data_IF_426686941455
#
_entry.id   IF_426686941455
#
_cell.length_a   1.000
_cell.length_b   1.000
_cell.length_c   1.000
_cell.angle_alpha   90.00
_cell.angle_beta   90.00
_cell.angle_gamma   90.00
#
_symmetry.space_group_name_H-M   'P 1'
#
loop_
_entity.id
_entity.type
_entity.pdbx_description
1 polymer ?
#
# COMPACT_ATOMS: atom_id res chain seq x y z
N UNK A 1 11.96 -36.69 6.86
CA UNK A 1 12.74 -36.18 5.97
C UNK A 1 12.94 -35.04 5.21
N UNK A 2 14.20 -34.77 4.94
CA UNK A 2 14.73 -33.16 4.87
C UNK A 2 15.59 -32.93 5.96
N UNK A 3 14.81 -32.31 7.21
CA UNK A 3 15.34 -32.24 8.58
C UNK A 3 15.54 -33.13 9.23
N UNK A 4 15.47 -33.97 8.91
CA UNK A 4 16.20 -35.06 9.28
C UNK A 4 17.78 -35.46 8.57
N UNK A 5 18.00 -34.80 8.33
CA UNK A 5 19.19 -35.04 6.97
C UNK A 5 20.07 -34.18 7.50
N UNK A 6 19.73 -33.03 8.19
CA UNK A 6 20.00 -32.05 9.11
C UNK A 6 19.93 -31.94 10.20
N UNK A 7 19.44 -33.03 10.70
CA UNK A 7 19.72 -33.24 12.48
C UNK A 7 18.97 -32.33 12.85
N UNK A 8 18.40 -32.00 12.69
CA UNK A 8 16.57 -30.75 13.33
C UNK A 8 16.32 -31.48 14.34
N UNK A 9 16.25 -31.18 15.62
CA UNK A 9 15.72 -32.09 16.74
C UNK A 9 14.35 -31.34 16.59
N UNK A 10 13.82 -30.27 16.77
CA UNK A 10 12.54 -29.88 16.10
C UNK A 10 11.64 -30.44 15.58
N UNK A 11 10.36 -29.93 15.94
CA UNK A 11 8.82 -30.72 15.49
C UNK A 11 8.94 -30.28 14.00
N UNK A 12 9.38 -31.35 12.73
CA UNK A 12 8.66 -31.02 11.52
C UNK A 12 7.59 -30.15 11.47
N UNK A 13 6.64 -30.07 11.87
CA UNK A 13 5.33 -29.27 11.75
C UNK A 13 5.77 -27.97 11.87
N UNK A 14 6.80 -27.54 12.94
CA UNK A 14 6.97 -25.91 12.94
C UNK A 14 8.02 -25.20 11.44
N UNK A 15 8.15 -26.47 10.91
CA UNK A 15 8.61 -26.10 9.64
C UNK A 15 7.74 -25.25 8.44
N UNK A 16 8.31 -24.84 7.27
CA UNK A 16 7.45 -24.66 6.17
C UNK A 16 8.45 -24.63 5.13
N UNK A 17 8.05 -24.87 3.76
CA UNK A 17 8.84 -24.73 2.80
C UNK A 17 8.21 -23.71 1.90
N UNK A 18 9.29 -22.77 1.75
CA UNK A 18 8.99 -21.27 0.79
C UNK A 18 9.54 -21.21 -0.26
N UNK A 19 9.03 -20.18 -1.13
CA UNK A 19 9.57 -19.61 -2.68
C UNK A 19 10.05 -18.35 -1.96
N UNK A 20 11.44 -18.08 -2.49
CA UNK A 20 12.04 -16.38 -1.92
C UNK A 20 12.26 -15.89 -3.51
N UNK A 21 11.67 -14.60 -3.94
CA UNK A 21 12.10 -14.45 -5.28
C UNK A 21 13.05 -13.18 -4.89
N UNK A 22 13.73 -12.47 -6.21
CA UNK A 22 15.03 -11.91 -6.25
C UNK A 22 13.93 -10.40 -5.67
N UNK A 23 13.21 -10.28 -6.21
CA UNK A 23 12.61 -8.58 -5.48
C UNK A 23 12.05 -8.82 -3.64
N UNK A 24 12.38 -9.81 -3.48
CA UNK A 24 11.93 -10.22 -1.93
C UNK A 24 10.82 -10.34 -1.34
N UNK A 25 9.73 -10.84 -2.30
CA UNK A 25 8.91 -11.28 -1.98
C UNK A 25 8.81 -12.67 -1.63
N UNK A 26 7.84 -13.65 -0.60
CA UNK A 26 7.90 -14.81 -0.12
C UNK A 26 6.48 -15.60 -0.52
N UNK A 27 6.68 -16.70 -0.90
CA UNK A 27 5.29 -17.31 -0.88
C UNK A 27 5.50 -18.74 -0.06
N UNK A 28 4.79 -19.21 0.69
CA UNK A 28 4.79 -20.63 1.58
C UNK A 28 3.99 -21.42 0.51
N UNK A 29 4.93 -22.42 -0.14
CA UNK A 29 4.31 -23.45 -0.36
C UNK A 29 3.34 -24.23 0.43
N UNK A 30 2.10 -24.82 -0.14
CA UNK A 30 1.27 -25.28 0.62
C UNK A 30 1.21 -27.01 0.85
N UNK A 31 0.74 -27.64 1.70
CA UNK A 31 0.65 -28.96 1.29
C UNK A 31 0.95 -29.88 0.59
N UNK A 32 -0.26 -29.35 -0.51
CA UNK A 32 -0.89 -30.16 -0.96
C UNK A 32 -0.29 -29.75 -2.52
N UNK A 33 0.77 -28.77 -2.92
CA UNK A 33 1.70 -28.40 -3.91
C UNK A 33 2.67 -29.83 -3.70
N UNK A 34 3.26 -29.82 -4.96
CA UNK A 34 4.49 -30.89 -5.59
C UNK A 34 5.43 -29.37 -5.44
N UNK A 35 6.69 -29.35 -4.25
CA UNK A 35 7.41 -28.26 -4.50
C UNK A 35 8.61 -28.49 -5.53
N UNK A 36 8.87 -29.79 -6.30
CA UNK A 36 9.68 -29.74 -7.61
C UNK A 36 8.84 -29.11 -8.87
N UNK A 37 7.65 -29.44 -8.64
CA UNK A 37 6.58 -28.54 -9.65
C UNK A 37 6.40 -27.54 -9.52
N UNK A 38 6.68 -26.71 -8.14
CA UNK A 38 6.78 -25.46 -7.79
C UNK A 38 7.69 -24.89 -8.71
N UNK A 39 9.43 -25.20 -8.89
CA UNK A 39 10.10 -25.11 -9.07
C UNK A 39 10.47 -25.13 -10.65
N UNK A 40 9.65 -25.77 -11.20
CA UNK A 40 9.93 -26.41 -12.66
C UNK A 40 9.15 -24.93 -12.94
N UNK A 41 8.08 -24.59 -12.96
CA UNK A 41 7.46 -23.40 -12.97
C UNK A 41 7.93 -21.95 -12.77
N UNK A 42 8.75 -21.90 -12.03
CA UNK A 42 9.57 -21.18 -11.64
C UNK A 42 11.01 -20.60 -12.42
N UNK A 43 11.52 -21.57 -13.39
CA UNK A 43 12.74 -21.93 -14.07
C UNK A 43 13.68 -22.24 -13.43
N UNK A 44 14.88 -22.37 -13.96
CA UNK A 44 16.14 -23.06 -12.98
C UNK A 44 16.99 -21.95 -12.91
N UNK A 45 16.81 -20.58 -12.71
CA UNK A 45 17.55 -19.69 -12.30
C UNK A 45 17.38 -19.30 -11.07
N UNK A 46 18.41 -19.66 -9.95
CA UNK A 46 18.79 -19.76 -8.70
C UNK A 46 18.63 -18.33 -8.42
N UNK A 47 19.24 -17.37 -9.17
CA UNK A 47 18.70 -15.60 -8.65
C UNK A 47 17.71 -15.37 -8.90
N UNK A 48 16.58 -15.79 -9.69
CA UNK A 48 15.03 -14.92 -9.85
C UNK A 48 14.23 -15.77 -8.53
N UNK A 49 14.58 -16.55 -8.36
CA UNK A 49 13.73 -17.64 -7.38
C UNK A 49 14.56 -18.96 -6.53
N UNK A 50 14.69 -19.18 -5.03
CA UNK A 50 15.02 -19.62 -4.40
C UNK A 50 14.22 -20.44 -3.23
N UNK A 51 14.33 -21.54 -3.10
CA UNK A 51 13.54 -22.64 -1.82
C UNK A 51 14.26 -22.47 -0.63
N UNK A 52 13.67 -22.29 0.32
CA UNK A 52 14.01 -22.07 1.83
C UNK A 52 12.94 -22.76 2.66
N UNK A 53 13.70 -23.57 3.16
CA UNK A 53 13.17 -23.91 4.62
C UNK A 53 13.00 -22.95 6.05
N UNK A 54 11.53 -22.93 6.48
CA UNK A 54 12.00 -22.06 7.24
C UNK A 54 11.27 -21.82 8.53
N UNK A 55 11.48 -22.24 9.68
CA UNK A 55 10.48 -21.80 11.42
C UNK A 55 9.31 -20.89 10.75
N UNK A 56 8.23 -21.53 10.77
CA UNK A 56 6.69 -20.53 10.35
C UNK A 56 6.52 -19.96 11.85
N UNK A 57 7.58 -19.60 12.77
CA UNK A 57 7.13 -18.74 13.94
C UNK A 57 8.46 -17.38 13.34
N UNK A 58 9.16 -17.68 12.33
CA UNK A 58 9.98 -16.73 11.98
C UNK A 58 9.51 -15.97 11.36
N UNK A 59 10.06 -14.50 11.95
CA UNK A 59 9.04 -13.28 10.99
C UNK A 59 9.55 -13.22 9.32
N UNK A 60 10.45 -14.03 9.11
CA UNK A 60 10.54 -13.80 7.49
C UNK A 60 10.22 -15.01 6.88
N UNK A 61 9.11 -15.86 7.86
CA UNK A 61 7.85 -16.68 7.02
C UNK A 61 7.09 -16.22 6.72
N UNK A 62 6.73 -15.09 6.98
CA UNK A 62 5.48 -14.26 6.48
C UNK A 62 5.43 -14.53 4.68
N UNK A 63 4.10 -14.96 4.21
CA UNK A 63 3.97 -14.01 3.08
C UNK A 63 4.08 -12.88 2.80
N UNK A 64 4.88 -12.25 1.57
CA UNK A 64 5.39 -10.65 0.90
C UNK A 64 5.10 -11.05 -0.12
N UNK A 65 4.04 -9.82 -0.67
CA UNK A 65 3.80 -9.91 -1.95
C UNK A 65 5.39 -9.31 -2.40
N UNK A 66 4.72 -8.69 -3.86
CA UNK A 66 6.21 -7.94 -4.46
C UNK A 66 6.04 -6.41 -4.37
N UNK A 67 4.77 -6.16 -3.60
CA UNK A 67 4.47 -4.98 -3.80
C UNK A 67 5.17 -4.50 -2.00
N UNK A 68 4.48 -5.52 -1.45
CA UNK A 68 5.40 -4.90 0.07
C UNK A 68 6.54 -5.06 0.46
N UNK A 69 7.26 -6.07 -0.85
CA UNK A 69 8.77 -6.51 -0.50
C UNK A 69 9.30 -5.09 -1.20
N UNK A 70 9.60 -4.58 -2.43
CA UNK A 70 9.83 -3.44 -2.86
C UNK A 70 10.16 -2.53 -1.76
N UNK A 71 8.94 -2.33 -0.40
CA UNK A 71 9.26 -1.46 0.91
C UNK A 71 10.11 -1.76 1.97
N UNK A 72 10.18 -2.85 1.37
CA UNK A 72 10.55 -3.50 3.03
C UNK A 72 12.64 -3.27 2.92
N UNK A 73 12.93 -2.96 1.92
CA UNK A 73 14.48 -2.49 1.84
C UNK A 73 14.51 -0.93 1.99
N UNK A 74 13.76 -0.17 2.75
CA UNK A 74 13.58 0.77 3.16
C UNK A 74 13.39 0.81 4.84
N UNK A 75 14.19 1.61 5.09
CA UNK A 75 14.09 1.93 6.94
C UNK A 75 12.74 2.50 7.10
N UNK A 76 12.62 2.03 8.10
CA UNK A 76 11.17 3.03 9.08
C UNK A 76 11.26 4.13 8.95
N UNK A 77 12.48 5.28 9.66
CA UNK A 77 12.38 6.40 8.82
C UNK A 77 12.30 7.22 7.69
N UNK A 78 12.86 6.42 6.74
CA UNK A 78 12.46 6.44 5.25
C UNK A 78 11.08 6.56 4.91
N UNK A 79 10.52 5.70 4.97
CA UNK A 79 8.87 4.97 4.95
C UNK A 79 7.87 6.44 6.10
N UNK A 80 8.66 6.74 7.03
CA UNK A 80 7.69 8.11 7.59
C UNK A 80 7.85 9.68 6.75
N UNK A 81 9.15 9.15 6.01
CA UNK A 81 9.57 10.65 5.31
C UNK A 81 8.60 10.61 4.08
N UNK A 82 7.94 9.69 3.60
CA UNK A 82 7.61 9.59 1.95
C UNK A 82 6.03 9.66 2.38
N UNK A 83 5.15 9.12 3.47
CA UNK A 83 3.88 9.53 3.89
C UNK A 83 3.88 10.66 4.17
N UNK A 84 4.96 11.52 5.32
CA UNK A 84 5.37 12.90 5.14
C UNK A 84 5.20 13.60 4.13
N UNK A 85 5.77 13.13 2.95
CA UNK A 85 5.71 14.61 2.03
C UNK A 85 4.56 14.15 0.94
N UNK A 86 4.27 13.33 1.05
CA UNK A 86 2.59 12.97 0.46
C UNK A 86 1.61 13.68 0.88
N UNK A 87 1.62 13.69 2.40
CA UNK A 87 0.74 14.74 2.99
C UNK A 87 0.77 15.97 2.95
N UNK A 88 1.82 16.38 3.02
CA UNK A 88 2.15 17.77 2.08
C UNK A 88 1.59 18.02 0.70
N UNK A 89 2.40 16.92 -0.02
CA UNK A 89 1.06 17.06 -1.01
C UNK A 89 -0.11 17.25 -1.41
N UNK A 90 -0.80 16.52 -0.98
CA UNK A 90 -1.86 16.37 -0.64
C UNK A 90 -2.84 17.82 -0.22
N UNK A 91 -2.10 18.68 0.77
CA UNK A 91 -2.47 19.09 1.67
C UNK A 91 -2.34 20.64 0.43
N UNK A 92 -1.06 20.49 -0.08
CA UNK A 92 -1.05 21.47 -1.21
C UNK A 92 -1.87 21.45 -2.41
N UNK A 93 -2.68 20.19 -2.87
CA UNK A 93 -3.22 20.03 -4.04
C UNK A 93 -4.61 20.70 -3.81
N UNK A 94 -4.91 20.36 -2.30
CA UNK A 94 -6.35 20.91 -1.57
C UNK A 94 -6.18 21.97 -2.01
N UNK A 95 -5.16 23.21 -1.55
CA UNK A 95 -4.89 24.63 -1.38
C UNK A 95 -5.11 25.32 -2.73
N UNK A 96 -4.33 24.62 -3.89
CA UNK A 96 -4.50 24.98 -4.75
C UNK A 96 -5.93 24.81 -5.65
N UNK A 97 -6.48 23.44 -5.58
CA UNK A 97 -8.14 23.48 -5.68
C UNK A 97 -8.96 24.88 -5.03
N UNK A 98 -8.79 24.77 -3.77
CA UNK A 98 -9.51 25.93 -3.54
C UNK A 98 -9.40 27.03 -3.86
N UNK A 99 -8.03 27.61 -4.09
CA UNK A 99 -7.80 29.04 -4.52
C UNK A 99 -8.36 29.09 -6.17
N UNK A 100 -8.34 27.96 -6.69
CA UNK A 100 -8.74 27.86 -8.69
C UNK A 100 -10.51 28.18 -8.37
N UNK A 101 -11.08 27.61 -7.43
CA UNK A 101 -12.39 27.29 -7.53
C UNK A 101 -12.97 28.60 -6.39
N UNK A 102 -12.75 28.57 -5.50
CA UNK A 102 -14.02 29.28 -4.63
C UNK A 102 -13.72 30.93 -5.78
N UNK A 103 -13.31 31.19 -5.73
CA UNK A 103 -13.44 33.01 -6.98
C UNK A 103 -14.66 32.95 -7.94
N UNK A 104 -14.39 31.30 -8.62
CA UNK A 104 -15.81 31.34 -9.25
C UNK A 104 -16.71 31.12 -8.73
N UNK A 105 -17.13 30.32 -7.36
CA UNK A 105 -17.73 29.86 -6.94
C UNK A 105 -18.45 31.34 -6.32
N UNK A 106 -17.63 32.54 -5.53
CA UNK A 106 -17.94 33.35 -5.59
C UNK A 106 -19.12 34.58 -6.33
N UNK A 107 -17.86 33.88 -7.91
CA UNK A 107 -19.13 34.98 -8.72
C UNK A 107 -20.37 34.38 -9.19
N UNK A 108 -20.22 32.75 -9.28
CA UNK A 108 -21.86 32.54 -9.32
C UNK A 108 -22.50 32.79 -8.58
N UNK A 109 -22.07 33.08 -7.12
CA UNK A 109 -23.30 33.19 -6.03
C UNK A 109 -23.65 34.70 -6.36
N UNK A 110 -22.48 35.23 -6.68
CA UNK A 110 -22.80 37.21 -7.01
C UNK A 110 -24.19 36.83 -7.68
N UNK A 111 -23.97 36.10 -8.94
CA UNK A 111 -24.86 36.54 -10.35
C UNK A 111 -26.42 36.06 -9.64
N UNK A 112 -26.00 34.80 -8.69
CA UNK A 112 -27.44 34.50 -8.49
C UNK A 112 -28.19 35.43 -7.62
N UNK A 113 -27.62 35.92 -6.68
CA UNK A 113 -27.89 36.61 -5.75
C UNK A 113 -28.30 38.24 -6.57
N UNK A 114 -27.80 39.17 -7.82
CA UNK A 114 -27.84 39.74 -8.55
C UNK A 114 -29.43 39.20 -9.52
N UNK A 115 -29.89 38.11 -10.09
CA UNK A 115 -30.94 37.70 -10.33
C UNK A 115 -31.86 37.68 -9.27
N UNK A 116 -31.85 37.17 -8.10
CA UNK A 116 -32.71 36.98 -7.07
C UNK A 116 -33.69 38.72 -6.77
N UNK A 117 -32.50 39.55 -6.69
CA UNK A 117 -32.92 40.80 -6.67
C UNK A 117 -33.96 41.43 -7.50
N UNK A 118 -33.83 41.08 -9.10
CA UNK A 118 -34.50 41.28 -10.07
C UNK A 118 -35.45 40.85 -10.07
N UNK A 119 -35.79 39.50 -9.30
CA UNK A 119 -37.48 38.91 -9.66
C UNK A 119 -38.40 38.26 -8.65
N UNK A 120 -37.53 39.13 -7.61
CA UNK A 120 -37.89 39.04 -5.77
C UNK A 120 -38.88 37.97 -5.16
N UNK A 121 -37.44 37.09 -4.66
CA UNK A 121 -37.96 36.96 -3.47
C UNK A 121 -36.37 36.47 -2.60
N UNK A 122 -36.65 37.30 -1.15
CA UNK A 122 -35.17 36.87 -0.37
C UNK A 122 -34.83 35.51 0.46
N UNK A 123 -33.44 35.23 0.47
CA UNK A 123 -33.22 34.81 1.46
C UNK A 123 -32.42 33.55 1.39
N UNK A 124 -30.86 34.06 0.57
CA UNK A 124 -29.63 33.00 1.18
C UNK A 124 -28.71 33.91 1.76
N UNK A 125 -28.11 33.43 2.92
CA UNK A 125 -27.18 33.65 3.36
C UNK A 125 -25.99 33.36 3.04
N UNK A 126 -24.59 34.01 2.85
CA UNK A 126 -23.33 34.08 2.14
C UNK A 126 -23.24 32.53 2.99
N UNK A 127 -22.81 31.43 2.37
CA UNK A 127 -21.89 30.36 2.60
C UNK A 127 -20.68 30.36 3.53
N UNK A 128 -20.65 30.47 4.55
CA UNK A 128 -19.54 30.53 5.25
C UNK A 128 -18.61 29.50 4.78
N UNK A 129 -17.07 29.39 4.27
CA UNK A 129 -16.12 28.33 3.50
C UNK A 129 -15.47 27.91 4.85
N UNK A 130 -15.90 26.60 5.91
CA UNK A 130 -15.18 26.46 6.84
C UNK A 130 -14.21 25.38 6.20
N UNK A 131 -12.93 25.44 6.22
CA UNK A 131 -11.93 24.52 5.83
C UNK A 131 -12.79 22.77 6.34
N UNK A 132 -13.19 22.57 5.65
CA UNK A 132 -13.99 20.92 5.97
C UNK A 132 -12.53 20.37 5.92
N UNK A 133 -12.13 19.54 7.14
CA UNK A 133 -10.63 18.60 7.72
C UNK A 133 -11.27 17.25 6.55
N UNK A 134 -10.83 17.02 5.64
CA UNK A 134 -10.92 16.15 4.23
C UNK A 134 -9.68 14.90 5.26
#
# INVERSE_FOLDING_TARGET
MLLSKFKAENDPLLYGLYVVYDSGAQDQISEKQCPLMVRLRLGPSEDIAKLYIMEKSDARAAQISAEVAEWIKFSLTELELFCKKYEEEEKKEVEKVIQRYLPLKDLVWEQLHALEAQHGTPNGTKPVYVETDV
#
